data_IF_416380297020
#
_entry.id   IF_416380297020
#
_cell.length_a   1.000
_cell.length_b   1.000
_cell.length_c   1.000
_cell.angle_alpha   90.00
_cell.angle_beta   90.00
_cell.angle_gamma   90.00
#
_symmetry.space_group_name_H-M   'P 1'
#
loop_
_entity.id
_entity.type
_entity.pdbx_description
1 polymer ?
#
# COMPACT_ATOMS: atom_id res chain seq x y z
N UNK A 1 -61.53 -4.63 27.17
CA UNK A 1 -60.58 -4.01 27.06
C UNK A 1 -59.71 -4.35 26.93
N UNK A 2 -58.79 -4.87 25.38
CA UNK A 2 -57.61 -5.50 25.20
C UNK A 2 -56.33 -5.18 25.79
N UNK A 3 -55.53 -5.73 26.09
CA UNK A 3 -53.86 -5.12 26.72
C UNK A 3 -53.33 -5.36 25.27
N UNK A 4 -52.91 -4.63 24.61
CA UNK A 4 -52.33 -4.78 23.64
C UNK A 4 -50.41 -4.97 23.81
N UNK A 5 -50.26 -6.27 23.12
CA UNK A 5 -48.80 -6.66 23.20
C UNK A 5 -47.67 -6.08 23.14
N UNK A 6 -47.31 -4.67 23.94
CA UNK A 6 -46.10 -4.43 23.42
C UNK A 6 -44.94 -5.59 23.09
N UNK A 7 -44.41 -5.69 21.94
CA UNK A 7 -43.93 -6.27 21.44
C UNK A 7 -42.31 -5.37 21.77
N UNK A 8 -41.49 -5.72 22.43
CA UNK A 8 -40.35 -5.48 23.25
C UNK A 8 -39.51 -6.26 21.69
N UNK A 9 -39.45 -5.25 20.38
CA UNK A 9 -38.30 -5.45 19.44
C UNK A 9 -37.48 -4.24 19.89
N UNK A 10 -36.79 -4.36 20.93
CA UNK A 10 -35.22 -3.21 21.43
C UNK A 10 -34.56 -3.70 20.30
N UNK A 11 -33.60 -2.54 19.26
CA UNK A 11 -33.08 -3.12 18.36
C UNK A 11 -32.22 -3.38 19.27
N UNK A 12 -30.79 -4.29 19.31
CA UNK A 12 -29.88 -4.82 19.41
C UNK A 12 -28.58 -2.82 19.99
N UNK A 13 -28.45 -2.54 21.04
CA UNK A 13 -27.38 -1.21 20.53
C UNK A 13 -26.50 -1.75 19.83
N UNK A 14 -26.79 -0.81 18.47
CA UNK A 14 -25.95 -0.88 17.77
C UNK A 14 -24.54 -0.06 18.20
N UNK A 15 -23.63 -0.85 18.50
CA UNK A 15 -22.10 -0.75 18.83
C UNK A 15 -21.75 0.73 18.15
N UNK A 16 -21.93 1.26 18.90
CA UNK A 16 -21.71 2.84 18.28
C UNK A 16 -20.51 2.78 17.09
N UNK A 17 -20.88 3.08 16.34
CA UNK A 17 -19.62 3.31 14.67
C UNK A 17 -18.55 4.07 15.65
N UNK A 18 -17.63 3.66 15.73
CA UNK A 18 -16.29 4.16 15.58
C UNK A 18 -16.17 5.21 14.47
N UNK A 19 -16.24 6.69 14.42
CA UNK A 19 -15.52 7.27 13.19
C UNK A 19 -14.04 6.67 13.30
N UNK A 20 -13.51 6.15 11.85
CA UNK A 20 -12.20 5.53 11.89
C UNK A 20 -11.23 6.61 11.76
N UNK A 21 -12.30 7.60 11.13
CA UNK A 21 -11.28 8.82 11.10
C UNK A 21 -10.47 9.58 12.37
N UNK A 22 -11.31 9.50 13.47
CA UNK A 22 -10.66 9.58 14.66
C UNK A 22 -9.16 8.35 15.46
N UNK A 23 -9.63 7.85 15.13
CA UNK A 23 -8.58 6.54 14.98
C UNK A 23 -7.27 6.45 14.64
N UNK A 24 -6.06 6.83 15.85
CA UNK A 24 -4.78 7.09 15.65
C UNK A 24 -4.53 6.14 14.67
N UNK A 25 -3.52 6.16 14.10
CA UNK A 25 -2.50 4.99 12.94
C UNK A 25 -2.03 3.84 14.57
N UNK A 26 -2.00 3.10 14.26
CA UNK A 26 -1.50 2.03 14.98
C UNK A 26 -0.78 0.49 13.85
N UNK A 27 0.53 0.22 14.03
CA UNK A 27 0.52 -1.35 13.08
C UNK A 27 -0.60 -2.29 13.23
N UNK A 28 -0.81 -2.82 13.78
CA UNK A 28 -2.14 -2.96 14.08
C UNK A 28 -3.28 -3.41 13.44
N UNK A 29 -3.93 -2.00 12.80
CA UNK A 29 -4.60 -1.47 11.93
C UNK A 29 -4.34 -1.86 10.42
N UNK A 30 -3.13 -2.64 10.50
CA UNK A 30 -2.99 -2.99 9.04
C UNK A 30 -3.61 -4.15 8.69
N UNK A 31 -3.39 -4.55 7.05
CA UNK A 31 -3.53 -5.48 6.50
C UNK A 31 -2.71 -6.59 6.92
N UNK A 32 -2.81 -8.05 6.80
CA UNK A 32 -1.74 -8.90 6.56
C UNK A 32 -0.77 -8.74 5.48
N UNK A 33 0.52 -8.23 5.74
CA UNK A 33 1.53 -7.69 5.26
C UNK A 33 2.51 -8.97 4.55
N UNK A 34 2.07 -10.25 5.01
CA UNK A 34 2.34 -11.92 4.52
C UNK A 34 2.47 -11.95 2.99
N UNK A 35 1.59 -11.32 2.38
CA UNK A 35 1.80 -11.29 0.65
C UNK A 35 3.44 -10.45 0.14
N UNK A 36 3.80 -10.02 1.08
CA UNK A 36 4.95 -8.45 0.40
C UNK A 36 6.15 -9.04 0.96
N UNK A 37 7.09 -8.92 0.11
CA UNK A 37 8.47 -9.56 0.40
C UNK A 37 8.80 -9.30 1.80
N UNK A 38 9.86 -9.76 2.54
CA UNK A 38 9.87 -9.56 3.87
C UNK A 38 11.18 -8.97 4.19
N UNK A 39 12.17 -8.89 3.29
CA UNK A 39 13.07 -7.56 3.36
C UNK A 39 12.26 -6.00 3.33
N UNK A 40 11.16 -5.74 2.43
CA UNK A 40 10.28 -4.67 2.25
C UNK A 40 9.37 -4.51 3.34
N UNK A 41 8.93 -5.31 3.96
CA UNK A 41 8.32 -5.08 5.01
C UNK A 41 8.89 -4.97 6.60
N UNK A 42 10.12 -5.22 6.61
CA UNK A 42 11.09 -4.88 7.99
C UNK A 42 12.16 -3.63 7.88
N UNK A 43 11.87 -3.26 6.61
CA UNK A 43 12.64 -1.74 6.04
C UNK A 43 11.88 -0.61 6.73
N UNK A 44 12.70 0.20 7.66
CA UNK A 44 11.87 1.50 8.70
C UNK A 44 11.49 2.74 7.18
N UNK A 45 11.98 2.93 6.22
CA UNK A 45 10.93 3.70 5.26
C UNK A 45 9.28 2.80 4.82
N UNK A 46 9.07 1.41 5.02
CA UNK A 46 7.94 0.84 4.59
C UNK A 46 7.38 1.54 6.05
N UNK A 47 7.93 0.81 7.21
CA UNK A 47 6.44 1.69 8.21
C UNK A 47 6.04 2.96 8.67
N UNK A 48 7.46 3.85 8.29
CA UNK A 48 6.62 5.06 7.90
C UNK A 48 5.87 5.75 6.67
N UNK A 49 6.24 4.39 5.72
CA UNK A 49 5.02 4.87 4.60
C UNK A 49 3.50 4.34 5.01
N UNK A 50 3.59 3.42 5.68
CA UNK A 50 2.52 2.82 6.58
C UNK A 50 1.59 3.74 6.92
N UNK A 51 2.37 4.33 7.93
CA UNK A 51 1.68 5.65 8.41
C UNK A 51 1.36 6.61 7.98
N UNK A 52 2.15 7.26 6.83
CA UNK A 52 2.04 8.44 6.46
C UNK A 52 0.56 8.32 4.92
N UNK A 53 0.38 6.49 4.85
CA UNK A 53 -0.93 6.13 3.46
C UNK A 53 -1.46 6.00 3.80
N UNK A 54 -1.72 5.04 5.52
CA UNK A 54 -3.23 5.43 6.51
C UNK A 54 -3.60 6.67 6.82
N UNK A 55 -2.98 7.60 7.19
CA UNK A 55 -3.78 8.95 7.51
C UNK A 55 -3.83 9.59 6.39
N UNK A 56 -3.18 10.11 5.55
CA UNK A 56 -3.34 10.53 3.93
C UNK A 56 -4.87 10.01 3.27
N UNK A 57 -4.73 8.49 3.52
CA UNK A 57 -6.41 8.35 3.36
C UNK A 57 -7.80 8.54 4.02
N UNK A 58 -7.65 9.60 5.40
CA UNK A 58 -8.63 10.35 6.02
C UNK A 58 -8.07 12.04 5.70
N UNK A 59 -6.65 12.15 5.31
CA UNK A 59 -6.80 13.70 4.79
C UNK A 59 -6.98 13.91 3.67
N UNK A 60 -7.57 13.32 2.72
CA UNK A 60 -7.47 13.39 1.11
C UNK A 60 -9.13 13.86 0.76
N UNK A 61 -10.12 13.66 1.33
CA UNK A 61 -11.23 14.07 1.24
C UNK A 61 -12.36 13.85 2.32
N UNK A 62 -13.57 14.55 2.86
CA UNK A 62 -14.75 14.28 3.43
C UNK A 62 -15.81 13.30 3.29
N UNK A 63 -15.71 13.47 1.77
CA UNK A 63 -16.54 12.02 1.60
C UNK A 63 -16.24 11.12 1.38
N UNK A 64 -15.48 9.88 2.17
CA UNK A 64 -15.54 8.60 1.56
C UNK A 64 -16.43 7.50 0.78
N UNK A 65 -16.28 8.01 -0.82
CA UNK A 65 -17.23 7.39 -1.58
C UNK A 65 -16.58 6.24 -2.12
N UNK A 66 -17.52 5.57 -2.34
CA UNK A 66 -17.21 4.19 -2.69
C UNK A 66 -16.31 3.97 -4.21
N UNK A 67 -15.44 4.07 -4.31
CA UNK A 67 -14.18 3.46 -5.32
C UNK A 67 -14.40 2.35 -5.95
N UNK A 68 -14.39 2.69 -7.01
CA UNK A 68 -14.37 1.18 -7.43
C UNK A 68 -13.64 0.54 -8.17
N UNK A 69 -13.36 -0.99 -7.97
CA UNK A 69 -12.20 -1.16 -8.25
C UNK A 69 -10.70 -0.95 -9.35
N UNK A 70 -11.32 -0.18 -10.33
CA UNK A 70 -10.74 0.45 -11.23
C UNK A 70 -9.56 1.33 -10.61
N UNK A 71 -10.57 2.36 -10.11
CA UNK A 71 -9.77 3.30 -8.87
C UNK A 71 -8.69 3.09 -7.94
N UNK A 72 -9.00 2.29 -7.35
CA UNK A 72 -7.96 1.62 -6.02
C UNK A 72 -7.24 1.26 -7.43
N UNK A 73 -7.08 0.11 -8.19
CA UNK A 73 -5.72 0.03 -8.96
C UNK A 73 -5.41 0.86 -9.19
N UNK A 74 -6.09 1.99 -10.23
CA UNK A 74 -5.07 3.21 -10.51
C UNK A 74 -4.25 4.27 -9.60
N UNK A 75 -4.84 4.09 -8.33
CA UNK A 75 -4.53 4.61 -7.26
C UNK A 75 -3.56 3.99 -6.37
N UNK A 76 -3.12 2.59 -6.68
CA UNK A 76 -2.02 1.62 -6.05
C UNK A 76 -0.87 2.06 -7.13
N UNK A 77 -1.22 1.93 -8.34
CA UNK A 77 -0.35 2.10 -9.91
C UNK A 77 -0.04 3.35 -9.72
N UNK A 78 -0.55 4.51 -9.33
CA UNK A 78 -0.40 5.40 -9.48
C UNK A 78 0.88 6.33 -8.12
N UNK A 79 0.97 5.51 -6.78
CA UNK A 79 1.37 5.76 -5.82
C UNK A 79 2.55 5.00 -5.96
N UNK A 80 2.46 4.08 -6.03
CA UNK A 80 4.11 2.84 -6.97
C UNK A 80 4.73 3.24 -7.67
N UNK A 81 4.36 3.78 -8.71
CA UNK A 81 4.96 4.20 -10.19
C UNK A 81 5.79 5.67 -10.00
N UNK A 82 4.64 6.50 -8.85
CA UNK A 82 5.37 7.81 -8.56
C UNK A 82 7.03 7.62 -8.30
N UNK A 83 7.11 6.78 -7.41
CA UNK A 83 8.88 6.43 -7.39
C UNK A 83 9.58 6.44 -8.85
N UNK A 84 9.03 6.19 -9.69
CA UNK A 84 9.56 6.21 -11.35
C UNK A 84 9.78 7.71 -11.67
N UNK A 85 8.86 8.35 -11.29
CA UNK A 85 9.05 9.80 -11.82
C UNK A 85 9.64 10.21 -12.24
N UNK A 86 10.32 11.31 -13.04
CA UNK A 86 11.59 11.90 -13.40
C UNK A 86 11.50 13.09 -12.29
N UNK A 87 12.23 13.36 -11.30
CA UNK A 87 11.96 14.26 -10.19
C UNK A 87 11.31 13.82 -9.01
N UNK A 88 10.72 12.71 -8.87
CA UNK A 88 10.15 12.11 -7.78
C UNK A 88 10.84 11.30 -6.66
N UNK A 89 12.00 11.91 -7.23
CA UNK A 89 12.66 11.32 -5.70
C UNK A 89 13.13 12.01 -4.43
N UNK A 90 11.69 11.84 -3.43
CA UNK A 90 11.44 12.41 -2.54
C UNK A 90 12.24 11.00 -1.18
N UNK A 91 11.29 9.98 -1.59
CA UNK A 91 11.33 8.89 -0.97
C UNK A 91 12.12 7.75 -1.49
N UNK A 92 12.50 6.96 -0.92
CA UNK A 92 12.82 5.33 -1.19
C UNK A 92 12.20 4.42 -1.26
N UNK A 93 11.79 3.50 -2.41
CA UNK A 93 11.31 2.64 -3.07
C UNK A 93 10.03 2.15 -1.81
N UNK A 94 10.90 1.29 -0.92
CA UNK A 94 9.76 0.92 0.44
C UNK A 94 8.94 1.82 0.97
N UNK A 95 9.18 3.29 0.68
CA UNK A 95 8.60 3.79 1.61
C UNK A 95 6.94 3.99 0.70
N UNK A 96 7.16 4.12 -0.61
CA UNK A 96 5.86 3.95 -1.63
C UNK A 96 5.09 2.72 -1.38
N UNK A 97 5.69 1.69 -1.65
CA UNK A 97 5.02 0.04 -1.14
C UNK A 97 4.11 0.21 -0.01
N UNK A 98 5.08 1.24 1.08
CA UNK A 98 4.47 1.49 2.31
C UNK A 98 3.26 2.33 2.53
N UNK A 99 3.32 3.57 1.65
CA UNK A 99 2.19 4.29 1.23
C UNK A 99 1.36 3.35 1.06
N UNK A 100 0.85 2.70 -0.04
CA UNK A 100 0.06 2.03 -0.93
C UNK A 100 -0.21 1.30 0.61
N UNK A 101 0.65 0.33 0.72
CA UNK A 101 -0.35 -0.42 2.00
C UNK A 101 -1.27 -0.03 2.77
N UNK A 102 -0.53 1.27 3.83
CA UNK A 102 -1.44 1.88 4.61
C UNK A 102 -2.75 2.14 3.96
N UNK A 103 -2.44 2.96 3.36
CA UNK A 103 -4.05 3.51 2.31
C UNK A 103 -4.95 2.50 2.05
N UNK A 104 -4.41 1.41 1.72
CA UNK A 104 -4.93 0.39 1.31
C UNK A 104 -5.81 -0.43 2.72
N UNK A 105 -5.02 -0.18 3.51
CA UNK A 105 -5.24 -0.67 4.92
C UNK A 105 -6.23 -0.23 5.19
N UNK A 106 -6.21 1.38 5.18
CA UNK A 106 -7.14 2.23 5.71
C UNK A 106 -8.89 2.62 4.80
N UNK A 107 -8.54 1.94 3.85
CA UNK A 107 -9.48 1.57 2.84
C UNK A 107 -10.38 0.46 3.02
N UNK A 108 -9.61 -0.57 3.78
CA UNK A 108 -10.76 -1.89 3.67
C UNK A 108 -11.30 -2.12 5.13
N UNK A 109 -11.29 -0.84 5.87
CA UNK A 109 -12.32 -0.33 6.90
C UNK A 109 -13.98 -0.27 6.32
N UNK A 110 -13.72 0.20 4.63
CA UNK A 110 -15.40 0.18 4.31
C UNK A 110 -15.25 -0.61 2.83
N UNK A 111 -14.29 -1.24 2.10
CA UNK A 111 -14.61 -2.11 1.46
C UNK A 111 -13.51 -2.85 1.38
N UNK A 112 -13.48 -4.23 2.32
CA UNK A 112 -12.85 -4.86 2.53
C UNK A 112 -12.30 -5.85 1.09
N UNK A 113 -12.89 -6.11 0.30
CA UNK A 113 -12.86 -6.53 -0.77
C UNK A 113 -11.96 -5.83 -2.10
N UNK A 114 -12.03 -4.85 -2.23
CA UNK A 114 -11.57 -4.08 -3.22
C UNK A 114 -10.19 -3.74 -2.57
N UNK A 115 -10.00 -3.35 -1.69
CA UNK A 115 -8.74 -3.55 -0.39
C UNK A 115 -7.66 -5.03 -0.74
N UNK A 116 -8.26 -5.73 -0.74
CA UNK A 116 -7.65 -7.07 -1.23
C UNK A 116 -7.42 -7.34 -2.20
N UNK A 117 -7.86 -6.72 -3.22
CA UNK A 117 -7.47 -6.79 -4.85
C UNK A 117 -5.98 -5.86 -5.07
N UNK A 118 -6.55 -4.55 -4.11
CA UNK A 118 -5.55 -3.96 -4.12
C UNK A 118 -4.02 -4.22 -3.57
N UNK A 119 -3.92 -4.86 -2.29
CA UNK A 119 -2.81 -5.72 -2.03
C UNK A 119 -2.10 -6.77 -3.07
N UNK A 120 -2.91 -7.18 -4.02
CA UNK A 120 -2.60 -8.64 -4.63
C UNK A 120 -1.82 -7.81 -5.80
N UNK A 121 -2.11 -6.40 -6.30
CA UNK A 121 -1.91 -5.92 -7.46
C UNK A 121 -0.31 -5.14 -6.88
N UNK A 122 -0.22 -4.89 -5.69
CA UNK A 122 0.96 -4.16 -4.87
C UNK A 122 1.95 -5.08 -4.63
N UNK A 123 1.60 -6.57 -4.55
CA UNK A 123 2.22 -7.47 -3.86
C UNK A 123 2.98 -7.98 -5.49
N UNK A 124 2.73 -7.84 -6.78
CA UNK A 124 2.91 -8.30 -8.06
C UNK A 124 4.02 -7.01 -8.52
N UNK A 125 3.28 -5.76 -8.35
CA UNK A 125 4.36 -4.37 -8.43
C UNK A 125 5.46 -5.27 -7.79
N UNK A 126 5.28 -4.96 -6.28
CA UNK A 126 6.61 -5.16 -5.27
C UNK A 126 7.73 -5.88 -6.29
N UNK A 127 7.21 -7.29 -6.25
CA UNK A 127 7.87 -8.35 -6.84
C UNK A 127 8.72 -7.77 -8.07
N UNK A 128 7.81 -7.41 -9.06
CA UNK A 128 8.19 -7.44 -10.08
C UNK A 128 9.61 -6.13 -10.31
N UNK A 129 9.28 -5.65 -9.69
CA UNK A 129 9.83 -4.16 -9.39
C UNK A 129 11.62 -4.62 -9.05
N UNK A 130 11.45 -4.89 -7.77
CA UNK A 130 12.54 -6.09 -7.34
C UNK A 130 13.32 -6.71 -8.06
N UNK A 131 12.97 -7.69 -8.65
CA UNK A 131 13.10 -8.75 -9.59
C UNK A 131 13.85 -7.50 -10.75
N UNK A 132 13.53 -6.44 -11.22
CA UNK A 132 14.27 -5.91 -12.18
C UNK A 132 15.31 -5.14 -11.81
N UNK A 133 15.30 -4.59 -10.00
CA UNK A 133 16.25 -3.99 -9.79
C UNK A 133 17.64 -4.97 -9.27
N UNK A 134 17.28 -6.05 -9.25
CA UNK A 134 18.58 -7.11 -9.03
C UNK A 134 18.80 -7.17 -10.08
N UNK A 135 18.41 -7.70 -10.89
CA UNK A 135 18.99 -8.05 -12.49
C UNK A 135 19.30 -6.72 -12.73
N UNK A 136 19.21 -5.44 -12.85
CA UNK A 136 20.25 -4.09 -13.10
C UNK A 136 21.65 -4.05 -12.21
N UNK A 137 21.26 -4.58 -10.55
CA UNK A 137 22.31 -4.28 -10.03
C UNK A 137 22.93 -5.78 -10.11
N UNK A 138 22.74 -6.49 -10.82
CA UNK A 138 23.84 -8.26 -10.63
C UNK A 138 24.12 -7.93 -12.29
N UNK A 139 23.80 -7.61 -13.42
CA UNK A 139 23.94 -8.05 -14.88
C UNK A 139 25.15 -6.35 -15.09
N UNK A 140 24.09 -5.00 -14.21
CA UNK A 140 24.23 -3.36 -14.55
C UNK A 140 25.92 -3.18 -14.13
N UNK A 141 26.07 -4.04 -12.82
CA UNK A 141 27.82 -4.29 -12.44
C UNK A 141 28.60 -5.07 -13.23
N UNK A 142 28.32 -6.25 -13.63
CA UNK A 142 28.72 -7.14 -14.81
C UNK A 142 29.11 -5.94 -16.06
N UNK A 143 28.29 -5.45 -16.72
CA UNK A 143 28.99 -4.24 -17.70
C UNK A 143 29.51 -3.59 -17.19
N UNK A 144 29.31 -2.87 -15.97
CA UNK A 144 30.55 -1.82 -15.62
C UNK A 144 31.82 -2.09 -15.10
N UNK A 145 32.10 -3.62 -15.32
CA UNK A 145 33.74 -3.97 -15.06
C UNK A 145 34.14 -4.80 -15.90
N UNK A 146 33.43 -4.42 -17.57
CA UNK A 146 34.33 -5.25 -18.80
C UNK A 146 34.24 -3.63 -19.61
N UNK A 147 34.57 -2.34 -18.84
CA UNK A 147 35.02 -1.05 -19.75
C UNK A 147 36.69 -0.81 -18.84
N UNK A 148 37.57 -1.23 -19.11
CA UNK A 148 39.20 -1.13 -18.99
C UNK A 148 38.97 0.53 -19.47
N UNK A 149 39.49 1.93 -18.33
CA UNK A 149 39.69 2.98 -18.69
C UNK A 149 39.91 3.62 -20.13
N UNK A 150 40.63 2.32 -20.82
CA UNK A 150 40.73 2.44 -22.15
C UNK A 150 39.60 2.07 -23.64
N UNK A 151 38.95 1.52 -22.62
CA UNK A 151 37.69 1.62 -23.69
C UNK A 151 37.83 0.48 -24.72
N UNK A 152 39.02 -0.74 -24.50
CA UNK A 152 38.85 -1.65 -25.38
C UNK A 152 38.44 -2.97 -24.77
N UNK A 153 37.56 -3.52 -25.44
CA UNK A 153 37.09 -5.16 -24.75
C UNK A 153 38.00 -5.85 -25.38
N UNK A 154 38.53 -6.68 -24.09
CA UNK A 154 39.75 -7.88 -23.42
C UNK A 154 38.64 -9.09 -24.18
N UNK A 155 39.51 -9.30 -25.04
CA UNK A 155 39.25 -10.73 -25.80
C UNK A 155 39.89 -11.41 -24.88
N UNK A 156 39.11 -12.58 -24.70
CA UNK A 156 39.88 -13.74 -23.53
C UNK A 156 41.06 -14.52 -24.33
#
# INVERSE_FOLDING_TARGET
MALDMVRVTDALPVLSAVAWEDVPYTPELLLDASSLPVVLVNDAAFALGCENGYDGYFECDKELSLLSSTDVLTAVHGNVLGFLAPGGTSQPFPWYAGFSFGWLSAFAKYQPAEAEKGVQVLSSLVSTIQRCNYTQGVYGCRAGRMVGTDGWPLDM
#
